data_IF_340859317154
#
_entry.id   IF_340859317154
#
_cell.length_a   1.000
_cell.length_b   1.000
_cell.length_c   1.000
_cell.angle_alpha   90.00
_cell.angle_beta   90.00
_cell.angle_gamma   90.00
#
_symmetry.space_group_name_H-M   'P 1'
#
loop_
_entity.id
_entity.type
_entity.pdbx_description
1 polymer ?
#
# COMPACT_ATOMS: atom_id res chain seq x y z
N UNK A 1 5.16 20.72 -9.75
CA UNK A 1 4.30 19.69 -8.76
C UNK A 1 3.32 18.64 -9.66
N UNK A 2 3.41 18.45 -10.73
CA UNK A 2 2.62 17.47 -11.38
C UNK A 2 3.06 16.05 -11.26
N UNK A 3 4.66 15.92 -11.14
CA UNK A 3 5.38 14.69 -11.75
C UNK A 3 5.45 14.05 -10.55
N UNK A 4 5.30 14.11 -9.10
CA UNK A 4 5.32 13.84 -7.62
C UNK A 4 3.51 13.40 -7.49
N UNK A 5 2.33 14.04 -8.20
CA UNK A 5 0.85 13.66 -8.13
C UNK A 5 1.06 12.26 -9.28
N UNK A 6 1.84 12.83 -10.22
CA UNK A 6 1.69 11.46 -11.18
C UNK A 6 2.25 10.19 -10.93
N UNK A 7 3.39 10.30 -10.16
CA UNK A 7 4.00 9.35 -9.33
C UNK A 7 3.00 8.41 -8.82
N UNK A 8 2.25 9.23 -7.94
CA UNK A 8 1.37 8.77 -6.73
C UNK A 8 0.24 8.17 -7.61
N UNK A 9 -0.07 8.78 -8.77
CA UNK A 9 -1.94 8.66 -9.26
C UNK A 9 -0.92 7.08 -10.40
N UNK A 10 -0.10 7.06 -10.57
CA UNK A 10 0.76 5.62 -11.30
C UNK A 10 0.63 4.23 -10.17
N UNK A 11 -0.04 4.49 -9.17
CA UNK A 11 -0.09 3.21 -8.05
C UNK A 11 -1.38 2.79 -7.78
N UNK A 12 -1.56 1.97 -6.92
CA UNK A 12 -3.24 1.39 -6.80
C UNK A 12 -3.38 2.56 -5.60
N UNK A 13 -4.38 3.32 -5.74
CA UNK A 13 -4.91 3.91 -5.21
C UNK A 13 -5.56 3.87 -3.99
N UNK A 14 -6.16 2.11 -4.11
CA UNK A 14 -6.21 1.53 -2.76
C UNK A 14 -5.60 1.38 -1.70
N UNK A 15 -4.27 1.04 -2.61
CA UNK A 15 -2.81 0.53 -1.88
C UNK A 15 -2.53 1.59 -1.00
N UNK A 16 -2.56 2.76 -1.75
CA UNK A 16 -1.87 4.18 -1.41
C UNK A 16 -2.42 4.54 -0.55
N UNK A 17 -4.13 4.34 -0.36
CA UNK A 17 -4.87 4.48 0.82
C UNK A 17 -5.15 3.68 2.14
N UNK A 18 -5.10 2.83 2.03
CA UNK A 18 -4.31 2.26 3.12
C UNK A 18 -3.31 2.38 3.85
N UNK A 19 -2.57 2.48 3.04
CA UNK A 19 -0.86 2.70 3.47
C UNK A 19 -0.88 4.03 4.18
N UNK A 20 -1.43 4.90 3.86
CA UNK A 20 -1.52 6.59 4.56
C UNK A 20 -1.99 6.42 5.75
N UNK A 21 -3.38 5.74 5.86
CA UNK A 21 -4.19 5.83 6.71
C UNK A 21 -3.30 4.88 8.06
N UNK A 22 -2.98 3.93 7.68
CA UNK A 22 -2.09 2.85 8.72
C UNK A 22 -0.85 3.98 9.45
N UNK A 23 -0.03 4.60 8.40
CA UNK A 23 1.14 5.57 8.37
C UNK A 23 0.82 6.66 9.70
N UNK A 24 -0.36 7.68 8.96
CA UNK A 24 -0.95 8.51 10.16
C UNK A 24 -1.31 7.62 11.47
N UNK A 25 -2.07 6.62 11.73
CA UNK A 25 -2.61 5.99 12.37
C UNK A 25 -1.70 5.63 13.72
N UNK A 26 -0.21 4.92 13.04
CA UNK A 26 0.41 4.54 13.72
C UNK A 26 1.70 5.55 14.33
N UNK A 27 1.35 6.93 13.97
CA UNK A 27 2.47 7.97 14.71
C UNK A 27 1.68 8.45 16.30
N UNK A 28 0.78 8.07 16.41
CA UNK A 28 0.55 8.24 17.95
C UNK A 28 0.56 6.93 18.57
N UNK A 29 1.05 6.05 18.15
CA UNK A 29 1.14 4.23 19.06
C UNK A 29 2.88 4.55 19.75
N UNK A 30 2.86 3.40 20.47
CA UNK A 30 4.26 3.45 21.04
C UNK A 30 4.73 2.03 19.95
N UNK A 31 5.97 1.82 20.09
CA UNK A 31 6.42 1.03 19.17
C UNK A 31 6.16 -0.89 19.07
N UNK A 32 5.68 -1.09 20.01
CA UNK A 32 5.24 -2.27 20.31
C UNK A 32 3.54 -2.60 19.29
N UNK A 33 3.25 -1.35 20.32
CA UNK A 33 1.73 -1.32 19.24
C UNK A 33 1.49 -1.01 17.68
N UNK A 34 2.40 -0.02 17.60
CA UNK A 34 2.73 0.62 15.79
C UNK A 34 3.09 -0.95 15.13
N UNK A 35 3.66 -1.57 15.78
CA UNK A 35 4.60 -2.97 15.16
C UNK A 35 3.15 -4.21 14.78
N UNK A 36 2.60 -4.23 15.72
CA UNK A 36 1.50 -4.61 16.06
C UNK A 36 0.35 -4.91 14.64
N UNK A 37 -0.02 -3.22 14.90
CA UNK A 37 -1.32 -2.64 14.21
C UNK A 37 -0.82 -2.53 12.71
N UNK A 38 0.35 -2.38 12.23
CA UNK A 38 1.03 -2.23 10.86
C UNK A 38 1.19 -3.69 10.17
N UNK A 39 1.53 -4.98 11.06
CA UNK A 39 1.61 -5.80 10.28
C UNK A 39 0.32 -6.67 10.42
N UNK A 40 -0.40 -6.49 11.08
CA UNK A 40 -1.88 -6.60 10.72
C UNK A 40 -2.45 -6.40 9.53
N UNK A 41 -2.45 -4.59 9.21
CA UNK A 41 -2.84 -4.11 8.18
C UNK A 41 -2.34 -4.88 7.06
N UNK A 42 -0.64 -4.77 6.65
CA UNK A 42 0.23 -5.60 5.75
C UNK A 42 -0.10 -7.08 5.57
N UNK A 43 -0.94 -7.75 6.28
CA UNK A 43 -1.36 -9.15 6.14
C UNK A 43 -2.67 -8.76 5.50
N UNK A 44 -3.59 -8.03 6.04
CA UNK A 44 -5.22 -8.03 5.09
C UNK A 44 -4.64 -7.31 4.43
N UNK A 45 -4.30 -6.40 3.70
CA UNK A 45 -4.18 -5.95 2.65
C UNK A 45 -3.25 -6.53 1.58
N UNK A 46 -2.93 -7.73 1.65
CA UNK A 46 -2.21 -8.98 0.76
C UNK A 46 -3.09 -9.55 0.70
N UNK A 47 -4.60 -9.64 1.30
CA UNK A 47 -5.76 -10.14 0.29
C UNK A 47 -6.78 -9.38 -0.65
N UNK A 48 -5.98 -8.40 -0.58
CA UNK A 48 -6.62 -7.17 -1.75
C UNK A 48 -5.98 -7.56 -3.16
N UNK A 49 -6.61 -7.50 -4.28
CA UNK A 49 -6.31 -7.82 -5.23
C UNK A 49 -5.35 -6.91 -6.04
N UNK A 50 -5.55 -5.53 -6.26
CA UNK A 50 -4.21 -4.96 -6.72
C UNK A 50 -3.31 -5.28 -5.33
N UNK A 51 -3.06 -5.72 -4.42
CA UNK A 51 -2.01 -5.83 -4.06
C UNK A 51 -1.04 -7.02 -4.25
N UNK A 52 -2.09 -7.94 -4.97
CA UNK A 52 -1.06 -9.30 -5.35
C UNK A 52 -1.02 -8.78 -7.08
N UNK A 53 -1.80 -8.18 -7.81
CA UNK A 53 -1.07 -7.65 -8.74
C UNK A 53 0.20 -7.24 -9.27
N UNK A 54 -0.23 -6.30 -7.92
CA UNK A 54 1.74 -5.08 -7.92
C UNK A 54 2.59 -6.34 -7.38
N UNK A 55 2.60 -7.10 -6.58
CA UNK A 55 3.44 -8.45 -6.07
C UNK A 55 3.73 -8.98 -7.88
N UNK A 56 3.03 -9.92 -8.34
CA UNK A 56 2.66 -10.64 -9.31
C UNK A 56 3.35 -9.68 -10.35
N UNK A 57 3.04 -8.60 -10.86
CA UNK A 57 3.84 -7.47 -11.80
C UNK A 57 5.31 -6.91 -11.46
N UNK A 58 5.49 -7.24 -10.00
CA UNK A 58 6.81 -6.79 -9.78
C UNK A 58 7.81 -8.09 -10.10
N UNK A 59 7.29 -9.24 -9.70
CA UNK A 59 7.82 -10.68 -9.83
C UNK A 59 8.22 -10.87 -11.36
N UNK A 60 7.03 -10.80 -12.01
CA UNK A 60 6.94 -10.59 -13.41
C UNK A 60 8.15 -9.27 -14.58
N UNK A 61 8.28 -8.71 -13.89
CA UNK A 61 8.79 -7.40 -14.24
C UNK A 61 8.11 -7.07 -15.57
N UNK A 62 6.65 -6.54 -15.31
CA UNK A 62 5.79 -6.02 -15.87
C UNK A 62 5.75 -4.47 -15.18
N UNK A 63 4.74 -3.91 -16.20
CA UNK A 63 3.57 -2.91 -15.50
C UNK A 63 2.24 -3.50 -14.39
N UNK A 64 2.09 -2.69 -13.43
CA UNK A 64 0.85 -3.45 -13.20
C UNK A 64 0.09 -3.22 -13.76
N UNK A 65 -1.12 -3.83 -13.96
CA UNK A 65 -2.72 -3.72 -14.15
C UNK A 65 -3.70 -3.49 -13.28
N UNK A 66 -3.87 -1.80 -12.68
CA UNK A 66 -4.85 -2.00 -11.22
C UNK A 66 -6.20 -2.30 -11.56
N UNK A 67 -7.08 -2.59 -10.43
CA UNK A 67 -8.38 -2.69 -10.68
C UNK A 67 -9.45 -1.85 -10.47
N UNK A 68 -8.59 -0.49 -9.53
CA UNK A 68 -9.44 0.51 -8.77
C UNK A 68 -9.94 1.45 -9.63
#
# INVERSE_FOLDING_TARGET
>A
MSKLAEKIASKSSVTVSIGKKAFYAQTEMNLSEAYKYTSQIMKDNLLNDDAKEGIDAFIEKRSPDWKD
#
